data_IF_424777944363
#
_entry.id   IF_424777944363
#
_cell.length_a   1.000
_cell.length_b   1.000
_cell.length_c   1.000
_cell.angle_alpha   90.00
_cell.angle_beta   90.00
_cell.angle_gamma   90.00
#
_symmetry.space_group_name_H-M   'P 1'
#
loop_
_entity.id
_entity.type
_entity.pdbx_description
1 polymer ?
#
# COMPACT_ATOMS: atom_id res chain seq x y z
N UNK A 1 -15.53 17.18 8.13
CA UNK A 1 -14.49 16.26 8.04
C UNK A 1 -12.91 16.71 8.66
N UNK A 2 -12.91 16.63 9.35
CA UNK A 2 -11.35 17.25 9.52
C UNK A 2 -9.99 16.14 8.92
N UNK A 3 -9.07 16.64 8.67
CA UNK A 3 -7.88 16.33 8.55
C UNK A 3 -7.80 14.76 8.90
N UNK A 4 -7.30 15.06 10.68
CA UNK A 4 -7.74 14.32 11.32
C UNK A 4 -8.50 12.63 11.37
N UNK A 5 -9.65 13.06 11.41
CA UNK A 5 -11.03 12.34 11.37
C UNK A 5 -10.43 11.11 10.03
N UNK A 6 -10.32 11.86 8.82
CA UNK A 6 -9.94 11.29 8.05
C UNK A 6 -8.87 9.97 8.11
N UNK A 7 -7.15 10.65 8.78
CA UNK A 7 -6.90 9.76 9.38
C UNK A 7 -6.75 8.64 9.71
N UNK A 8 -7.26 8.94 11.44
CA UNK A 8 -8.13 8.19 12.36
C UNK A 8 -9.06 6.84 11.27
N UNK A 9 -9.88 7.34 10.26
CA UNK A 9 -11.13 6.34 9.42
C UNK A 9 -9.81 5.77 8.92
N UNK A 10 -9.00 6.04 7.67
CA UNK A 10 -8.19 5.41 6.98
C UNK A 10 -6.93 4.93 7.87
N UNK A 11 -6.94 4.98 9.09
CA UNK A 11 -5.88 3.86 9.78
C UNK A 11 -6.59 2.19 10.51
N UNK A 12 -8.27 2.71 10.44
CA UNK A 12 -8.61 1.84 11.37
C UNK A 12 -9.41 1.06 10.10
N UNK A 13 -9.79 1.50 9.24
CA UNK A 13 -9.75 1.26 7.70
C UNK A 13 -8.71 -0.20 7.37
N UNK A 14 -7.61 0.55 7.20
CA UNK A 14 -6.36 -0.17 6.68
C UNK A 14 -6.15 -1.18 8.11
N UNK A 15 -5.70 -1.26 8.80
CA UNK A 15 -5.63 -2.46 9.83
C UNK A 15 -6.63 -3.17 9.73
N UNK A 16 -7.98 -2.84 9.90
CA UNK A 16 -9.41 -3.62 9.42
C UNK A 16 -9.01 -4.80 8.82
N UNK A 17 -8.63 -4.12 7.30
CA UNK A 17 -8.59 -4.66 5.82
C UNK A 17 -7.43 -6.18 6.15
N UNK A 18 -6.34 -5.69 6.67
CA UNK A 18 -5.02 -6.15 7.34
C UNK A 18 -5.30 -7.21 7.94
N UNK A 19 -6.11 -6.90 8.74
CA UNK A 19 -6.62 -8.38 9.72
C UNK A 19 -6.96 -9.28 8.87
N UNK A 20 -8.16 -9.13 8.31
CA UNK A 20 -9.31 -9.95 7.13
C UNK A 20 -7.95 -10.76 6.60
N UNK A 21 -7.12 -9.31 5.84
CA UNK A 21 -6.21 -10.45 4.75
C UNK A 21 -5.24 -11.19 5.48
N UNK A 22 -4.98 -11.18 6.72
CA UNK A 22 -4.10 -12.06 7.15
C UNK A 22 -5.20 -13.47 7.75
N UNK A 23 -6.54 -13.14 7.69
CA UNK A 23 -7.28 -14.27 8.25
C UNK A 23 -6.99 -15.31 7.16
N UNK A 24 -7.40 -14.46 5.69
CA UNK A 24 -7.67 -15.49 4.19
C UNK A 24 -6.22 -16.01 3.88
N UNK A 25 -4.72 -14.86 4.13
CA UNK A 25 -4.00 -15.72 3.96
C UNK A 25 -3.24 -17.09 5.15
N UNK A 26 -3.73 -16.86 6.34
CA UNK A 26 -3.98 -18.52 6.98
C UNK A 26 -4.79 -19.08 6.10
N UNK A 27 -5.90 -19.42 5.87
CA UNK A 27 -6.83 -20.73 5.36
C UNK A 27 -6.05 -20.65 4.02
N UNK A 28 -5.60 -19.97 3.38
CA UNK A 28 -4.74 -20.64 1.88
C UNK A 28 -3.38 -20.45 2.49
N UNK A 29 -2.81 -20.96 3.56
CA UNK A 29 -1.61 -21.24 3.32
C UNK A 29 -1.27 -22.25 2.84
N UNK A 30 -2.01 -23.44 2.72
CA UNK A 30 -1.77 -25.02 2.23
C UNK A 30 -1.59 -24.78 0.74
N UNK A 31 -2.49 -23.96 -0.15
CA UNK A 31 -2.99 -23.79 -1.34
C UNK A 31 -1.52 -22.96 -1.42
N UNK A 32 -0.45 -22.32 -0.83
CA UNK A 32 0.22 -21.08 -1.39
C UNK A 32 1.30 -21.71 -0.79
N UNK A 33 1.98 -22.66 -0.73
CA UNK A 33 2.85 -22.65 0.64
C UNK A 33 3.93 -23.53 -0.78
N UNK A 34 3.32 -23.83 -1.93
CA UNK A 34 3.83 -24.38 -3.00
C UNK A 34 4.74 -23.30 -3.97
N UNK A 35 3.66 -22.29 -3.98
CA UNK A 35 3.93 -20.97 -4.81
C UNK A 35 4.63 -19.86 -4.77
N UNK A 36 5.85 -19.82 -4.85
CA UNK A 36 6.56 -18.76 -4.33
C UNK A 36 6.28 -17.27 -4.27
N UNK A 37 5.22 -17.25 -5.71
CA UNK A 37 4.86 -16.18 -6.42
C UNK A 37 3.97 -15.90 -5.80
N UNK A 38 2.80 -16.61 -5.40
CA UNK A 38 2.06 -16.07 -4.72
C UNK A 38 1.83 -15.72 -3.14
N UNK A 39 2.98 -16.56 -2.53
CA UNK A 39 3.26 -16.11 -1.16
C UNK A 39 4.18 -14.12 -1.59
N UNK A 40 4.78 -13.85 -2.33
CA UNK A 40 5.27 -12.79 -2.59
C UNK A 40 4.23 -11.62 -3.00
N UNK A 41 3.45 -11.93 -3.46
CA UNK A 41 2.17 -11.27 -4.04
C UNK A 41 1.37 -10.92 -2.80
N UNK A 42 1.08 -11.95 -2.15
CA UNK A 42 0.18 -11.83 -0.63
C UNK A 42 1.13 -10.95 0.16
N UNK A 43 2.65 -10.60 0.44
CA UNK A 43 3.12 -9.74 0.99
C UNK A 43 2.98 -8.60 0.45
N UNK A 44 3.21 -8.24 -0.95
CA UNK A 44 2.61 -7.02 -1.46
C UNK A 44 1.44 -6.12 -1.37
N UNK A 45 0.12 -6.97 -0.35
CA UNK A 45 -1.31 -7.12 -0.35
C UNK A 45 -1.03 -6.76 1.22
N UNK A 46 -0.54 -7.29 2.19
CA UNK A 46 0.09 -6.79 3.46
C UNK A 46 0.66 -5.66 3.90
N UNK A 47 1.40 -5.59 2.92
CA UNK A 47 2.16 -3.73 2.09
C UNK A 47 0.88 -3.08 1.87
N UNK A 48 0.75 -3.18 1.19
CA UNK A 48 -0.87 -1.98 0.88
C UNK A 48 -2.18 -1.83 1.68
N UNK A 49 -1.98 -2.53 3.01
CA UNK A 49 -2.43 -2.05 4.08
C UNK A 49 -1.71 -1.69 4.88
N UNK A 50 -0.78 -2.80 5.68
CA UNK A 50 -0.25 -1.79 6.48
C UNK A 50 0.56 -0.22 6.36
N UNK A 51 1.13 0.18 5.35
CA UNK A 51 1.70 1.00 4.88
C UNK A 51 0.82 2.48 5.28
N UNK A 52 -0.22 2.22 4.52
CA UNK A 52 -1.28 3.30 4.60
C UNK A 52 -1.78 3.74 5.65
N UNK A 53 -1.80 2.42 6.89
CA UNK A 53 -3.03 2.08 8.26
C UNK A 53 -1.35 3.02 8.93
N UNK A 54 -0.13 2.33 8.87
CA UNK A 54 1.13 3.17 10.15
C UNK A 54 1.01 4.53 9.71
N UNK A 55 1.23 5.27 8.16
CA UNK A 55 1.75 6.45 7.91
C UNK A 55 0.29 7.25 8.58
N UNK A 56 -0.76 6.78 8.43
CA UNK A 56 -2.27 7.36 9.02
C UNK A 56 -2.16 7.55 10.18
N UNK A 57 -1.63 6.29 11.14
CA UNK A 57 -1.78 6.54 12.41
C UNK A 57 -0.68 7.32 13.24
N UNK A 58 0.23 7.42 12.35
CA UNK A 58 2.04 8.42 13.15
C UNK A 58 1.58 9.60 12.38
N UNK A 59 0.84 10.33 11.09
CA UNK A 59 0.51 11.31 11.03
C UNK A 59 -0.60 12.35 12.32
N UNK A 60 -1.31 11.28 12.61
CA UNK A 60 -2.04 11.89 13.83
C UNK A 60 -1.17 12.20 14.99
N UNK A 61 -0.21 11.74 15.29
CA UNK A 61 1.24 11.98 16.25
C UNK A 61 1.56 13.11 16.31
N UNK A 62 1.51 13.35 14.75
CA UNK A 62 2.45 14.60 14.08
C UNK A 62 2.28 15.75 14.40
N UNK A 63 0.78 16.32 14.72
CA UNK A 63 0.41 17.27 15.13
C UNK A 63 1.06 18.47 14.35
N UNK A 64 1.31 19.67 14.89
CA UNK A 64 1.68 20.62 14.64
C UNK A 64 3.31 20.44 13.64
N UNK A 65 3.60 19.51 13.60
CA UNK A 65 5.37 19.51 13.99
C UNK A 65 5.80 18.93 12.15
N UNK A 66 5.95 19.79 10.98
CA UNK A 66 6.37 18.70 9.97
C UNK A 66 7.10 18.12 9.82
N UNK A 67 8.22 18.19 10.66
CA UNK A 67 9.57 17.18 9.85
C UNK A 67 8.72 15.39 10.15
N UNK A 68 7.64 15.45 11.66
CA UNK A 68 7.34 14.01 11.70
C UNK A 68 6.61 13.76 11.11
N UNK A 69 5.54 14.14 10.43
CA UNK A 69 4.93 14.00 9.45
C UNK A 69 6.11 13.21 7.46
N UNK A 70 6.99 13.90 7.48
CA UNK A 70 7.58 14.60 6.58
C UNK A 70 8.43 13.04 6.27
N UNK A 71 9.02 12.49 7.45
CA UNK A 71 9.78 11.44 8.51
C UNK A 71 9.10 10.11 7.68
N UNK A 72 7.45 10.28 8.29
CA UNK A 72 6.78 9.15 8.23
C UNK A 72 6.07 8.65 6.57
N UNK A 73 5.34 9.90 6.11
CA UNK A 73 5.70 9.67 4.56
C UNK A 73 6.68 9.01 3.69
N UNK A 74 7.79 10.31 3.97
CA UNK A 74 8.99 9.77 2.95
C UNK A 74 9.52 8.53 3.41
N UNK A 75 9.75 8.14 4.68
CA UNK A 75 10.35 7.01 5.09
C UNK A 75 9.48 5.39 4.83
N UNK A 76 8.35 5.58 5.12
CA UNK A 76 6.80 4.66 4.60
C UNK A 76 7.34 4.11 3.18
N UNK A 77 6.74 5.68 2.24
CA UNK A 77 6.88 5.76 1.10
C UNK A 77 7.78 4.97 0.29
N UNK A 78 9.31 5.42 1.02
CA UNK A 78 10.52 4.85 0.43
C UNK A 78 10.37 2.91 0.73
N UNK A 79 10.10 2.94 1.88
CA UNK A 79 10.27 1.60 2.15
C UNK A 79 8.79 0.61 1.30
N UNK A 80 7.63 1.29 1.13
CA UNK A 80 7.07 1.15 0.26
C UNK A 80 7.48 0.54 -1.60
N UNK A 81 7.80 1.40 -2.27
CA UNK A 81 8.50 2.12 -2.94
C UNK A 81 9.60 0.42 -3.37
N UNK A 82 10.44 0.44 -1.87
CA UNK A 82 11.58 -0.68 -2.50
C UNK A 82 11.21 -2.24 -2.30
N UNK A 83 10.05 -2.44 -1.33
CA UNK A 83 9.74 -3.51 -0.89
C UNK A 83 8.67 -4.60 -2.15
N UNK A 84 8.37 -3.14 -2.74
CA UNK A 84 7.39 -3.58 -3.95
C UNK A 84 8.54 -3.96 -5.30
N UNK A 85 9.42 -3.42 -5.56
CA UNK A 85 9.91 -3.29 -6.48
C UNK A 85 11.07 -4.62 -6.02
N UNK A 86 11.37 -5.25 -5.01
CA UNK A 86 12.02 -6.08 -5.30
C UNK A 86 11.40 -7.41 -4.80
N UNK A 87 10.06 -7.44 -4.69
CA UNK A 87 9.41 -8.49 -4.37
C UNK A 87 8.89 -9.02 -5.42
N UNK A 88 8.08 -7.73 -6.58
CA UNK A 88 7.99 -7.65 -8.18
C UNK A 88 8.40 -7.99 -8.76
N UNK A 89 9.55 -7.84 -8.86
CA UNK A 89 10.81 -7.74 -9.82
C UNK A 89 11.46 -9.67 -9.68
N UNK A 90 11.51 -9.78 -8.30
CA UNK A 90 11.68 -11.00 -7.74
C UNK A 90 10.93 -12.40 -8.38
N UNK A 91 9.87 -11.80 -8.69
CA UNK A 91 8.36 -13.02 -9.15
C UNK A 91 8.59 -13.10 -10.34
N UNK A 92 8.63 -14.44 -11.09
CA UNK A 92 8.75 -14.68 -12.57
C UNK A 92 7.45 -14.24 -13.66
N UNK A 93 7.58 -13.89 -14.43
CA UNK A 93 7.11 -13.22 -15.34
C UNK A 93 5.43 -14.27 -15.75
N UNK A 94 5.75 -15.72 -15.83
CA UNK A 94 5.41 -16.27 -16.11
C UNK A 94 4.69 -16.98 -15.34
N UNK A 95 3.13 -17.55 -15.10
CA UNK A 95 2.37 -18.23 -14.19
C UNK A 95 1.26 -17.63 -13.41
N UNK A 96 0.65 -17.87 -12.48
CA UNK A 96 -0.52 -17.59 -11.71
C UNK A 96 0.21 -15.99 -11.42
N UNK A 97 -1.29 -15.06 -11.54
CA UNK A 97 -1.32 -13.64 -11.69
C UNK A 97 -0.61 -12.73 -12.24
N UNK A 98 -0.70 -12.82 -14.05
CA UNK A 98 -0.03 -12.45 -14.63
C UNK A 98 -0.31 -11.24 -14.83
N UNK A 99 -1.29 -10.59 -14.17
CA UNK A 99 -1.81 -8.86 -14.08
C UNK A 99 -1.47 -8.29 -12.59
N UNK A 100 -1.15 -9.27 -11.87
CA UNK A 100 -0.56 -8.88 -10.55
C UNK A 100 0.53 -8.02 -9.91
N UNK A 101 2.03 -8.68 -10.86
CA UNK A 101 2.36 -8.26 -11.24
C UNK A 101 2.80 -6.70 -11.62
N UNK A 102 2.35 -6.76 -12.63
CA UNK A 102 2.42 -5.56 -13.58
C UNK A 102 1.64 -3.94 -12.37
N UNK A 103 0.64 -4.74 -11.65
CA UNK A 103 -0.28 -3.62 -11.71
C UNK A 103 0.86 -3.55 -10.24
N UNK A 104 1.38 -4.37 -9.77
CA UNK A 104 2.16 -3.83 -7.95
C UNK A 104 3.41 -2.87 -8.72
N UNK A 105 4.00 -3.14 -10.35
CA UNK A 105 5.04 -2.08 -10.99
C UNK A 105 4.85 -0.80 -11.47
N UNK A 106 3.25 -1.18 -11.80
CA UNK A 106 2.95 0.32 -12.97
C UNK A 106 1.37 0.89 -11.84
N UNK A 107 1.13 0.45 -10.72
CA UNK A 107 0.42 0.86 -10.16
C UNK A 107 1.35 1.30 -8.36
N UNK A 108 0.94 0.01 -8.01
CA UNK A 108 1.75 0.22 -6.22
C UNK A 108 3.07 0.98 -6.21
N UNK A 109 4.02 0.98 -6.80
CA UNK A 109 5.32 1.38 -6.85
C UNK A 109 5.47 2.76 -7.39
N UNK A 110 4.30 3.80 -8.39
CA UNK A 110 4.42 4.74 -8.83
C UNK A 110 3.43 5.79 -7.33
N UNK A 111 3.12 4.84 -7.03
CA UNK A 111 2.01 5.67 -5.72
C UNK A 111 3.01 5.58 -4.71
N UNK A 112 3.64 4.97 -4.12
CA UNK A 112 4.65 5.03 -3.43
C UNK A 112 5.81 5.66 -3.62
N UNK A 113 6.29 6.52 -4.99
CA UNK A 113 7.55 6.75 -5.15
C UNK A 113 6.77 8.26 -5.17
N UNK A 114 5.25 8.89 -5.32
CA UNK A 114 4.49 9.80 -5.15
C UNK A 114 4.63 10.22 -3.94
N UNK A 115 4.13 9.50 -3.11
CA UNK A 115 4.40 9.67 -1.71
C UNK A 115 5.86 10.51 -0.98
N UNK A 116 6.79 9.51 -1.30
CA UNK A 116 8.04 9.79 -1.00
C UNK A 116 8.20 11.24 -1.41
N UNK A 117 8.18 11.26 -2.75
CA UNK A 117 8.37 12.67 -3.35
C UNK A 117 7.36 14.51 -2.57
N UNK A 118 6.68 13.59 -2.73
CA UNK A 118 5.73 15.01 -1.92
C UNK A 118 6.25 15.52 -0.41
N UNK A 119 6.22 14.04 0.20
CA UNK A 119 6.85 14.16 1.79
C UNK A 119 8.42 15.02 1.37
N UNK A 120 9.41 14.91 0.64
CA UNK A 120 10.29 15.50 0.34
C UNK A 120 10.11 16.86 -0.26
N UNK A 121 8.93 17.10 -0.77
CA UNK A 121 8.78 18.33 -1.97
C UNK A 121 7.47 18.82 -1.76
N UNK A 122 6.90 19.14 -0.55
CA UNK A 122 5.52 19.27 -0.21
C UNK A 122 4.92 20.80 -1.51
N UNK A 123 5.97 21.50 -1.26
CA UNK A 123 5.70 22.81 -1.91
C UNK A 123 5.22 22.71 -4.07
N UNK A 124 5.68 21.45 -3.89
CA UNK A 124 5.18 20.94 -5.58
C UNK A 124 3.41 20.43 -5.54
N UNK A 125 3.14 20.02 -4.38
CA UNK A 125 1.78 19.49 -4.17
C UNK A 125 1.20 21.20 -4.07
N UNK A 126 1.47 21.96 -3.37
CA UNK A 126 1.00 23.36 -3.32
C UNK A 126 1.17 23.95 -4.58
N UNK A 127 1.63 24.33 -5.27
CA UNK A 127 2.24 25.19 -6.81
C UNK A 127 1.40 24.86 -8.16
N UNK A 128 1.64 22.99 -7.97
CA UNK A 128 0.98 22.57 -9.03
C UNK A 128 -0.62 22.10 -9.12
N UNK A 129 -0.92 21.41 -7.86
CA UNK A 129 -2.26 21.09 -7.82
C UNK A 129 -3.02 22.17 -6.64
N UNK A 130 -2.65 23.03 -5.93
CA UNK A 130 -2.99 23.95 -5.24
C UNK A 130 -4.05 23.11 -3.84
N UNK A 131 -3.60 21.62 -3.65
CA UNK A 131 -3.85 20.99 -2.48
C UNK A 131 -2.95 21.18 -1.42
N UNK A 132 -3.05 20.91 -0.23
CA UNK A 132 -2.35 20.94 1.27
C UNK A 132 -1.53 19.27 1.07
N UNK A 133 -0.51 19.29 1.59
CA UNK A 133 0.40 17.78 1.24
C UNK A 133 -0.24 16.79 1.97
N UNK A 134 -0.87 17.13 3.51
CA UNK A 134 -1.99 16.22 3.90
C UNK A 134 -3.01 15.26 3.25
N UNK A 135 -3.51 16.29 2.18
CA UNK A 135 -4.46 16.03 1.50
C UNK A 135 -4.10 15.38 0.69
N UNK A 136 -3.43 15.85 -0.74
CA UNK A 136 -2.63 14.79 -1.49
C UNK A 136 -2.15 13.54 -0.88
N UNK A 137 -1.04 13.49 0.15
CA UNK A 137 -0.91 12.19 0.64
C UNK A 137 -2.53 11.00 1.06
N UNK A 138 -3.48 11.86 1.76
CA UNK A 138 -4.36 10.87 2.03
C UNK A 138 -5.20 10.67 1.00
N UNK A 139 -5.21 10.99 -0.42
CA UNK A 139 -5.60 10.66 -1.69
C UNK A 139 -4.54 9.44 -2.00
N UNK A 140 -3.21 9.64 -2.03
CA UNK A 140 -2.52 8.22 -2.60
C UNK A 140 -2.13 7.47 -1.75
N UNK A 141 -2.86 7.37 -0.15
CA UNK A 141 -3.12 6.17 0.77
C UNK A 141 -4.45 5.64 0.44
N UNK A 142 -5.39 6.58 0.03
CA UNK A 142 -6.99 5.66 -0.68
C UNK A 142 -6.54 4.76 -1.31
N UNK A 143 -5.80 5.52 -2.48
CA UNK A 143 -5.33 4.79 -3.61
C UNK A 143 -4.87 3.61 -3.66
N UNK A 144 -3.84 3.40 -2.67
CA UNK A 144 -2.99 2.50 -2.37
C UNK A 144 -3.85 1.33 -1.55
N UNK A 145 -4.81 1.79 -1.16
CA UNK A 145 -5.88 0.58 0.17
C UNK A 145 -6.72 0.18 -1.18
N UNK A 146 -7.64 0.80 -1.36
CA UNK A 146 -8.09 0.63 -2.95
C UNK A 146 -7.79 -0.17 -3.68
N UNK A 147 -6.27 -0.26 -4.22
CA UNK A 147 -5.34 -1.21 -5.09
C UNK A 147 -5.25 -2.78 -4.04
N UNK A 148 -5.05 -2.25 -3.12
CA UNK A 148 -5.06 -3.80 -2.17
C UNK A 148 -6.00 -4.49 -1.96
N UNK A 149 -7.47 -4.14 -1.93
CA UNK A 149 -8.73 -4.41 -1.92
C UNK A 149 -8.97 -5.20 -3.61
N UNK A 150 -8.23 -4.65 -4.55
CA UNK A 150 -8.23 -5.58 -5.75
C UNK A 150 -7.44 -6.37 -6.39
N UNK A 151 -6.30 -6.21 -5.54
CA UNK A 151 -5.12 -7.16 -5.31
C UNK A 151 -6.17 -8.55 -4.62
N UNK A 152 -6.32 -8.18 -3.04
CA UNK A 152 -6.42 -9.29 -2.31
C UNK A 152 -7.68 -9.84 -3.19
N UNK A 153 -8.59 -9.27 -3.62
CA UNK A 153 -9.57 -9.82 -4.59
C UNK A 153 -9.43 -10.93 -5.57
N UNK A 154 -8.24 -10.60 -5.79
CA UNK A 154 -7.69 -11.34 -7.36
C UNK A 154 -7.27 -12.38 -6.66
N UNK A 155 -5.71 -12.64 -5.98
CA UNK A 155 -5.35 -13.37 -5.50
C UNK A 155 -6.32 -14.36 -4.71
N UNK A 156 -7.24 -14.07 -4.34
CA UNK A 156 -8.51 -14.71 -3.89
C UNK A 156 -9.34 -15.94 -5.01
N UNK A 157 -9.24 -15.35 -6.07
CA UNK A 157 -10.15 -16.50 -6.79
C UNK A 157 -9.04 -17.39 -7.88
N UNK A 158 -7.78 -16.69 -8.03
CA UNK A 158 -6.96 -17.23 -8.78
C UNK A 158 -6.84 -18.74 -8.19
N UNK A 159 -6.95 -19.11 -7.34
CA UNK A 159 -6.79 -20.12 -6.44
C UNK A 159 -7.59 -21.68 -6.75
N UNK A 160 -8.70 -21.34 -7.80
CA UNK A 160 -9.91 -22.32 -8.28
C UNK A 160 -9.82 -22.98 -9.36
N UNK A 161 -8.77 -22.27 -10.18
CA UNK A 161 -8.33 -23.08 -11.39
C UNK A 161 -7.73 -24.07 -11.86
N UNK A 162 -6.96 -24.32 -10.78
CA UNK A 162 -5.84 -25.62 -10.96
C UNK A 162 -6.61 -27.08 -10.67
N UNK A 163 -7.50 -27.37 -10.53
CA UNK A 163 -8.39 -28.95 -10.31
C UNK A 163 -8.61 -29.24 -12.13
#
# INVERSE_FOLDING_TARGET
MSIQDFYSAASQISFTLLGFWWAVAQFRHADWAGDPARRRLAHVVSLLFLLPGAMSLLSMLSGDTPVLWRLTFGGAGLLGLVATLLIATGTPAEGTGGWLRPAALFVAAPLYALITLFAIWPEIARDWLGLQPLQLEGILLSLLVFLGVNLAWSLFWEGKHSG
#
